data_IF_854898978018
#
_entry.id   IF_854898978018
#
_cell.length_a   1.000
_cell.length_b   1.000
_cell.length_c   1.000
_cell.angle_alpha   90.00
_cell.angle_beta   90.00
_cell.angle_gamma   90.00
#
_symmetry.space_group_name_H-M   'P 1'
#
loop_
_entity.id
_entity.type
_entity.pdbx_description
1 polymer ?
#
# COMPACT_ATOMS: atom_id res chain seq x y z
N UNK A 1 21.82 -85.03 84.43
CA UNK A 1 21.79 -83.41 84.48
C UNK A 1 22.76 -82.73 83.31
N UNK A 2 21.64 -82.28 82.19
CA UNK A 2 22.65 -82.05 80.94
C UNK A 2 22.63 -80.44 80.69
N UNK A 3 23.28 -79.72 80.50
CA UNK A 3 23.23 -78.23 80.55
C UNK A 3 23.53 -77.71 79.27
N UNK A 4 22.58 -76.93 78.79
CA UNK A 4 21.94 -76.54 77.17
C UNK A 4 23.07 -75.31 76.67
N UNK A 5 23.40 -75.56 75.61
CA UNK A 5 23.95 -74.68 74.27
C UNK A 5 23.83 -72.77 74.51
N UNK A 6 24.96 -72.23 74.67
CA UNK A 6 24.84 -71.04 73.86
C UNK A 6 25.60 -70.58 72.99
N UNK A 7 24.76 -70.37 72.20
CA UNK A 7 25.27 -70.29 70.68
C UNK A 7 24.41 -69.10 70.23
N UNK A 8 24.94 -67.75 69.93
CA UNK A 8 24.66 -66.94 68.49
C UNK A 8 24.61 -65.51 69.16
N UNK A 9 25.50 -64.83 69.47
CA UNK A 9 25.98 -63.20 69.85
C UNK A 9 26.51 -62.73 68.64
N UNK A 10 27.68 -63.66 68.58
CA UNK A 10 28.85 -62.70 67.52
C UNK A 10 28.59 -62.76 65.78
N UNK A 11 27.99 -63.02 65.17
CA UNK A 11 27.20 -63.33 63.93
C UNK A 11 26.46 -62.54 63.30
N UNK A 12 25.72 -61.64 64.47
CA UNK A 12 24.70 -60.33 64.40
C UNK A 12 25.33 -59.06 64.09
N UNK A 13 26.52 -59.28 64.47
CA UNK A 13 26.90 -57.29 64.67
C UNK A 13 27.91 -56.89 63.37
N UNK A 14 28.65 -58.48 63.10
CA UNK A 14 29.19 -58.07 61.30
C UNK A 14 28.12 -58.10 60.16
N UNK A 15 26.72 -58.34 60.25
CA UNK A 15 25.85 -58.31 59.13
C UNK A 15 25.54 -56.91 59.13
N UNK A 16 25.86 -56.11 60.50
CA UNK A 16 24.78 -54.75 61.01
C UNK A 16 26.20 -53.72 60.27
N UNK A 17 27.37 -54.09 60.52
CA UNK A 17 28.60 -52.80 59.97
C UNK A 17 28.19 -53.07 58.37
N UNK A 18 28.18 -53.99 57.68
CA UNK A 18 28.05 -54.21 56.11
C UNK A 18 27.15 -53.26 55.80
N UNK A 19 25.81 -53.20 56.72
CA UNK A 19 24.60 -52.92 55.71
C UNK A 19 24.70 -50.92 56.27
N UNK A 20 25.63 -50.83 57.40
CA UNK A 20 25.63 -49.40 57.83
C UNK A 20 26.87 -48.89 56.90
N UNK A 21 27.93 -49.41 56.75
CA UNK A 21 28.77 -48.65 55.50
C UNK A 21 28.28 -48.88 54.32
N UNK A 22 27.24 -49.11 53.71
CA UNK A 22 26.70 -49.18 52.54
C UNK A 22 25.93 -48.08 52.20
N UNK A 23 25.06 -47.92 53.18
CA UNK A 23 24.03 -46.73 53.45
C UNK A 23 24.53 -45.75 53.42
N UNK A 24 25.85 -45.21 54.52
CA UNK A 24 26.43 -44.20 54.73
C UNK A 24 27.26 -43.49 53.08
N UNK A 25 27.40 -44.54 51.79
CA UNK A 25 27.66 -44.23 50.98
C UNK A 25 27.27 -43.18 50.23
N UNK A 26 25.61 -43.97 50.14
CA UNK A 26 24.54 -42.91 49.17
C UNK A 26 24.32 -42.15 50.28
N UNK A 27 24.49 -42.08 51.38
CA UNK A 27 23.79 -40.77 52.24
C UNK A 27 25.12 -39.63 51.79
N UNK A 28 26.68 -39.69 51.74
CA UNK A 28 27.02 -38.78 51.19
C UNK A 28 26.97 -38.42 49.70
N UNK A 29 26.05 -39.32 49.07
CA UNK A 29 26.19 -38.51 47.83
C UNK A 29 24.84 -38.08 47.50
N UNK A 30 23.59 -37.91 48.50
CA UNK A 30 22.29 -37.04 48.89
C UNK A 30 22.44 -36.07 49.17
N UNK A 31 23.00 -34.99 49.73
CA UNK A 31 22.80 -34.08 50.50
C UNK A 31 21.67 -33.67 50.55
N UNK A 32 20.51 -33.22 51.51
CA UNK A 32 19.31 -32.64 51.13
C UNK A 32 19.44 -31.50 50.34
N UNK A 33 18.32 -31.95 49.40
CA UNK A 33 18.45 -31.02 48.12
C UNK A 33 17.61 -29.40 48.64
N UNK A 34 18.32 -28.57 49.08
CA UNK A 34 17.15 -27.35 49.11
C UNK A 34 16.54 -27.39 47.96
N UNK A 35 15.00 -27.28 48.01
CA UNK A 35 14.31 -27.62 47.04
C UNK A 35 13.80 -26.08 45.85
N UNK A 36 14.35 -24.78 46.93
CA UNK A 36 14.80 -23.91 46.16
C UNK A 36 15.52 -23.96 44.85
N UNK A 37 17.00 -24.51 45.04
CA UNK A 37 17.87 -24.48 44.29
C UNK A 37 16.84 -25.53 43.02
N UNK A 38 16.43 -26.59 43.22
CA UNK A 38 16.30 -27.27 42.21
C UNK A 38 14.87 -26.36 41.20
N UNK A 39 14.16 -25.73 42.16
CA UNK A 39 13.22 -25.15 41.25
C UNK A 39 13.76 -23.68 40.71
N UNK A 40 14.82 -23.58 41.30
CA UNK A 40 15.50 -22.02 40.38
C UNK A 40 16.02 -22.86 39.37
N UNK A 41 17.09 -23.99 39.28
CA UNK A 41 17.47 -24.44 37.87
C UNK A 41 16.34 -25.32 36.95
N UNK A 42 15.84 -25.92 37.56
CA UNK A 42 14.55 -26.15 36.78
C UNK A 42 13.57 -25.07 35.68
N UNK A 43 13.66 -23.88 36.68
CA UNK A 43 12.97 -22.33 36.03
C UNK A 43 14.06 -21.92 34.87
N UNK A 44 14.96 -21.70 34.98
CA UNK A 44 16.64 -21.28 34.45
C UNK A 44 17.22 -22.89 33.27
N UNK A 45 16.75 -23.86 33.25
CA UNK A 45 16.28 -24.86 32.41
C UNK A 45 15.40 -24.69 31.67
N UNK A 46 13.90 -24.35 31.93
CA UNK A 46 12.85 -23.84 31.15
C UNK A 46 12.96 -22.74 30.28
N UNK A 47 13.42 -21.91 30.72
CA UNK A 47 13.87 -20.54 29.79
C UNK A 47 14.69 -21.08 29.02
N UNK A 48 16.01 -21.49 28.77
CA UNK A 48 16.92 -21.78 28.31
C UNK A 48 16.11 -22.89 26.67
N UNK A 49 15.27 -23.78 27.62
CA UNK A 49 14.74 -24.34 26.42
C UNK A 49 13.67 -23.74 25.61
N UNK A 50 13.35 -22.53 26.11
CA UNK A 50 12.03 -21.55 25.38
C UNK A 50 13.00 -20.84 24.45
N UNK A 51 14.36 -20.12 25.21
CA UNK A 51 15.01 -19.57 23.78
C UNK A 51 15.38 -20.35 22.82
N UNK A 52 15.77 -21.94 23.27
CA UNK A 52 16.24 -22.60 21.50
C UNK A 52 15.33 -22.83 21.19
N UNK A 53 14.34 -22.50 21.57
CA UNK A 53 12.51 -23.19 20.52
C UNK A 53 11.91 -22.06 20.11
N UNK A 54 11.88 -20.79 20.94
CA UNK A 54 11.72 -19.95 19.88
C UNK A 54 12.68 -19.16 18.25
N UNK A 55 13.30 -20.03 18.21
CA UNK A 55 13.90 -19.52 17.26
C UNK A 55 13.79 -19.57 15.39
N UNK A 56 12.68 -20.77 15.39
CA UNK A 56 12.11 -20.95 13.77
C UNK A 56 13.69 -21.71 13.54
N UNK A 57 13.58 -22.17 11.94
CA UNK A 57 14.45 -22.55 11.46
C UNK A 57 15.32 -21.35 10.63
N UNK A 58 16.01 -21.42 10.33
CA UNK A 58 17.18 -20.52 9.81
C UNK A 58 17.50 -20.97 8.25
N UNK A 59 17.26 -19.99 6.96
CA UNK A 59 17.63 -20.05 6.02
C UNK A 59 19.20 -20.66 6.15
N UNK A 60 19.50 -21.39 5.22
CA UNK A 60 21.48 -22.12 5.47
C UNK A 60 22.06 -21.10 4.17
N UNK A 61 21.59 -19.94 3.89
CA UNK A 61 22.25 -19.42 2.55
C UNK A 61 22.29 -17.71 3.07
N UNK A 62 23.29 -17.28 2.94
CA UNK A 62 23.68 -15.80 2.84
C UNK A 62 23.95 -15.35 1.87
N UNK A 63 24.30 -13.96 1.74
CA UNK A 63 24.46 -12.95 0.82
C UNK A 63 25.50 -12.81 0.73
N UNK A 64 26.22 -13.07 -0.63
CA UNK A 64 27.74 -13.28 -1.39
C UNK A 64 28.18 -14.41 -1.27
N UNK A 65 27.35 -15.66 -0.35
CA UNK A 65 27.26 -16.84 -1.01
C UNK A 65 27.44 -17.43 -2.54
N UNK A 66 28.08 -18.32 -2.83
CA UNK A 66 28.27 -18.84 -4.14
C UNK A 66 27.48 -20.26 -4.34
N UNK A 67 26.18 -20.29 -4.66
CA UNK A 67 25.86 -21.60 -4.93
C UNK A 67 26.15 -21.74 -6.44
N UNK A 68 26.17 -23.50 -6.39
CA UNK A 68 26.46 -24.06 -7.37
C UNK A 68 25.22 -24.52 -8.80
N UNK A 69 24.29 -24.31 -7.80
CA UNK A 69 22.89 -25.08 -8.53
C UNK A 69 22.03 -24.08 -8.21
N UNK A 70 21.10 -23.95 -9.54
CA UNK A 70 19.95 -23.13 -9.29
C UNK A 70 18.61 -23.99 -8.32
N UNK A 71 18.43 -22.96 -7.02
CA UNK A 71 17.76 -22.95 -6.13
C UNK A 71 16.06 -23.17 -6.89
N UNK A 72 15.30 -23.90 -6.50
CA UNK A 72 13.78 -23.68 -7.21
C UNK A 72 13.08 -23.73 -5.85
N UNK A 73 11.49 -22.99 -5.72
CA UNK A 73 10.83 -22.90 -4.93
C UNK A 73 10.23 -24.48 -4.74
N UNK A 74 10.20 -24.84 -3.31
CA UNK A 74 9.61 -25.64 -3.04
C UNK A 74 8.38 -25.76 -2.47
N UNK A 75 7.33 -24.65 -2.66
CA UNK A 75 5.97 -24.19 -2.07
C UNK A 75 5.34 -23.22 -2.87
N UNK A 76 4.26 -23.39 -3.09
CA UNK A 76 3.52 -21.95 -4.06
C UNK A 76 3.46 -20.74 -2.97
N UNK A 77 4.21 -19.86 -3.37
CA UNK A 77 4.35 -18.47 -2.68
C UNK A 77 3.92 -17.09 -3.62
N UNK A 78 3.42 -16.44 -2.91
CA UNK A 78 3.27 -14.88 -3.56
C UNK A 78 4.59 -13.53 -3.29
N UNK A 79 4.60 -13.61 -3.81
CA UNK A 79 6.29 -12.02 -3.47
C UNK A 79 5.59 -11.06 -3.89
N UNK A 80 5.08 -9.81 -2.78
CA UNK A 80 4.44 -8.41 -2.93
C UNK A 80 5.61 -7.79 -3.58
N UNK A 81 5.42 -7.60 -5.35
CA UNK A 81 5.98 -6.57 -5.83
C UNK A 81 5.55 -5.15 -5.70
N UNK A 82 6.57 -4.54 -5.30
CA UNK A 82 5.81 -2.98 -5.37
C UNK A 82 6.34 -2.00 -5.92
N UNK A 83 7.75 -2.29 -7.17
CA UNK A 83 7.54 -1.79 -8.60
C UNK A 83 6.58 -1.68 -9.28
N UNK A 84 5.85 -2.87 -9.41
CA UNK A 84 4.84 -3.06 -10.21
C UNK A 84 3.51 -2.52 -9.41
N UNK A 85 3.27 -2.59 -8.30
CA UNK A 85 2.19 -1.71 -7.81
C UNK A 85 1.94 -0.73 -8.12
N UNK A 86 3.08 0.18 -7.59
CA UNK A 86 3.50 1.60 -8.19
C UNK A 86 3.44 1.87 -9.60
N UNK A 87 3.78 1.07 -10.37
CA UNK A 87 3.54 1.36 -12.00
C UNK A 87 2.31 1.27 -12.34
N UNK A 88 1.45 0.64 -11.72
CA UNK A 88 -0.17 0.21 -11.86
C UNK A 88 -1.13 1.13 -11.17
N UNK A 89 -0.52 1.72 -10.41
CA UNK A 89 -0.59 3.23 -9.53
C UNK A 89 -0.97 4.38 -10.28
N UNK A 90 0.18 4.67 -10.79
CA UNK A 90 0.72 5.27 -11.60
C UNK A 90 -0.12 5.71 -12.72
N UNK A 91 -0.22 4.32 -13.33
CA UNK A 91 -1.28 4.03 -14.73
C UNK A 91 -2.35 4.38 -14.33
N UNK A 92 -3.16 4.10 -13.20
CA UNK A 92 -4.69 4.06 -12.74
C UNK A 92 -5.16 5.34 -12.87
N UNK A 93 -3.94 6.66 -12.08
CA UNK A 93 -3.85 7.79 -11.97
C UNK A 93 -3.92 8.58 -13.43
N UNK A 94 -3.11 7.72 -14.20
CA UNK A 94 -3.36 8.26 -15.77
C UNK A 94 -4.11 8.32 -16.44
N UNK A 95 -4.75 7.25 -16.67
CA UNK A 95 -5.98 6.61 -17.22
C UNK A 95 -7.31 7.51 -16.77
N UNK A 96 -7.39 7.84 -15.26
CA UNK A 96 -8.52 8.34 -15.06
C UNK A 96 -8.98 9.95 -15.76
N UNK A 97 -10.41 9.69 -15.87
CA UNK A 97 -10.84 10.88 -16.91
C UNK A 97 -10.70 12.32 -16.18
N UNK A 98 -10.33 13.10 -17.12
CA UNK A 98 -10.60 14.77 -17.07
C UNK A 98 -11.62 14.78 -16.58
N UNK A 99 -12.03 15.78 -15.91
CA UNK A 99 -13.83 16.16 -16.06
C UNK A 99 -13.44 17.90 -16.18
N UNK A 100 -14.55 18.54 -16.55
CA UNK A 100 -14.76 19.94 -16.93
C UNK A 100 -16.30 20.01 -17.02
N UNK A 101 -16.46 21.05 -16.54
CA UNK A 101 -17.93 21.82 -15.50
C UNK A 101 -18.18 22.95 -16.52
N UNK A 102 -19.52 22.71 -17.15
CA UNK A 102 -20.04 24.06 -17.90
C UNK A 102 -20.01 25.43 -17.22
N UNK A 103 -19.61 26.18 -17.62
CA UNK A 103 -19.44 27.34 -17.14
C UNK A 103 -21.60 28.17 -17.37
N UNK A 104 -22.26 27.71 -16.74
CA UNK A 104 -23.56 27.60 -16.37
C UNK A 104 -24.09 29.94 -16.60
N UNK A 105 -22.45 30.42 -15.49
CA UNK A 105 -22.61 32.05 -16.09
C UNK A 105 -22.93 32.88 -17.60
N UNK A 106 -21.76 31.73 -17.95
CA UNK A 106 -21.68 31.96 -19.68
C UNK A 106 -22.57 31.83 -20.31
N UNK A 107 -23.41 30.22 -19.84
CA UNK A 107 -24.50 29.93 -20.56
C UNK A 107 -25.59 31.33 -20.46
N UNK A 108 -25.77 31.59 -19.39
CA UNK A 108 -26.72 32.62 -18.93
C UNK A 108 -26.79 34.16 -19.33
N UNK A 109 -25.51 34.16 -19.73
CA UNK A 109 -24.67 35.51 -20.17
C UNK A 109 -25.22 35.60 -21.61
N UNK A 110 -24.66 34.53 -22.62
CA UNK A 110 -25.24 34.48 -23.85
C UNK A 110 -26.75 34.07 -24.06
N UNK A 111 -27.62 33.58 -23.41
CA UNK A 111 -28.72 33.53 -23.52
C UNK A 111 -29.51 35.07 -23.03
N UNK A 112 -28.62 35.31 -21.91
CA UNK A 112 -29.38 37.04 -21.91
C UNK A 112 -29.05 38.11 -22.76
N UNK A 113 -28.27 38.09 -23.01
CA UNK A 113 -27.79 39.00 -24.28
C UNK A 113 -28.63 39.09 -25.37
N UNK A 114 -28.46 37.34 -26.40
CA UNK A 114 -29.40 36.99 -27.64
C UNK A 114 -30.58 37.77 -26.97
N UNK A 115 -31.15 36.94 -26.17
CA UNK A 115 -32.58 37.36 -26.03
C UNK A 115 -33.10 38.90 -26.11
N UNK A 116 -31.97 39.84 -25.61
CA UNK A 116 -32.37 41.24 -24.99
C UNK A 116 -32.09 42.06 -26.93
N UNK A 117 -31.63 41.56 -27.79
CA UNK A 117 -32.30 42.01 -29.16
C UNK A 117 -33.16 42.20 -29.36
N UNK A 118 -34.42 41.63 -29.15
CA UNK A 118 -35.47 41.66 -29.26
C UNK A 118 -36.19 42.69 -28.68
N UNK A 119 -35.71 43.07 -27.16
CA UNK A 119 -36.18 44.05 -26.70
C UNK A 119 -35.45 45.58 -26.82
N UNK A 120 -34.77 45.49 -27.44
CA UNK A 120 -33.85 46.65 -27.86
C UNK A 120 -34.33 46.81 -29.17
N UNK A 121 -35.01 46.13 -29.89
CA UNK A 121 -35.12 46.40 -31.37
C UNK A 121 -36.81 46.89 -31.14
N UNK A 122 -37.39 46.42 -30.39
CA UNK A 122 -38.87 46.68 -30.05
C UNK A 122 -38.39 48.59 -29.47
N UNK A 123 -38.00 48.72 -28.44
CA UNK A 123 -37.38 50.34 -28.14
C UNK A 123 -36.93 51.33 -29.17
N UNK A 124 -36.17 50.27 -30.51
CA UNK A 124 -36.04 51.21 -31.27
C UNK A 124 -36.02 51.14 -32.87
N UNK A 125 -37.64 51.41 -32.80
CA UNK A 125 -37.99 50.59 -33.98
C UNK A 125 -37.90 51.61 -35.50
N UNK A 126 -37.82 52.57 -34.97
CA UNK A 126 -38.07 53.91 -35.88
C UNK A 126 -36.51 54.29 -36.35
N UNK A 127 -35.22 54.20 -35.32
CA UNK A 127 -33.50 54.42 -35.55
C UNK A 127 -33.10 52.77 -35.06
N UNK A 128 -32.89 52.31 -36.64
CA UNK A 128 -31.48 51.23 -37.07
C UNK A 128 -30.10 51.75 -36.70
N UNK A 129 -30.20 52.96 -36.72
CA UNK A 129 -28.42 53.33 -36.06
C UNK A 129 -28.79 53.10 -34.18
N UNK A 130 -29.59 53.80 -34.19
CA UNK A 130 -29.32 54.01 -32.34
C UNK A 130 -29.54 52.05 -32.14
N UNK A 131 -30.60 51.46 -33.29
CA UNK A 131 -30.55 49.86 -32.52
C UNK A 131 -29.18 49.38 -32.65
N UNK A 132 -28.46 49.43 -33.61
CA UNK A 132 -26.71 48.85 -34.25
C UNK A 132 -26.15 49.08 -32.86
N UNK A 133 -26.37 50.51 -32.61
CA UNK A 133 -25.30 50.97 -31.38
C UNK A 133 -25.40 50.02 -29.73
N UNK A 134 -26.97 50.16 -29.48
CA UNK A 134 -27.31 49.68 -28.17
C UNK A 134 -27.46 47.89 -28.33
N UNK A 135 -27.33 47.50 -29.35
CA UNK A 135 -26.65 45.47 -29.60
C UNK A 135 -25.40 45.55 -29.70
N UNK A 136 -24.64 46.42 -30.36
CA UNK A 136 -23.41 46.97 -29.64
C UNK A 136 -22.52 46.82 -28.53
N UNK A 137 -23.64 47.66 -27.89
CA UNK A 137 -22.98 48.25 -26.42
C UNK A 137 -23.66 46.54 -25.57
N UNK A 138 -24.31 46.11 -26.38
CA UNK A 138 -24.70 44.81 -25.60
C UNK A 138 -23.45 43.02 -25.86
N UNK A 139 -23.00 43.80 -27.07
CA UNK A 139 -22.09 42.82 -27.62
C UNK A 139 -22.56 41.83 -28.48
N UNK A 140 -23.74 42.31 -29.15
CA UNK A 140 -24.34 42.24 -30.00
C UNK A 140 -24.17 42.69 -31.44
N UNK A 141 -24.12 41.48 -32.40
CA UNK A 141 -23.28 42.59 -33.89
C UNK A 141 -24.36 42.23 -34.52
N UNK A 142 -25.01 43.44 -35.28
CA UNK A 142 -26.25 43.11 -36.41
C UNK A 142 -25.76 43.90 -37.60
N UNK A 143 -25.62 42.66 -38.66
CA UNK A 143 -25.16 43.20 -39.92
C UNK A 143 -27.14 43.59 -40.67
N UNK A 144 -26.69 44.26 -42.12
CA UNK A 144 -28.16 44.92 -42.39
C UNK A 144 -29.41 43.90 -42.59
N UNK A 145 -29.45 42.89 -42.98
CA UNK A 145 -30.00 41.14 -42.75
C UNK A 145 -30.18 41.29 -41.49
N UNK A 146 -29.48 40.65 -41.35
CA UNK A 146 -30.24 40.73 -39.33
C UNK A 146 -31.09 42.05 -38.71
N UNK A 147 -30.16 43.06 -38.95
CA UNK A 147 -31.23 44.46 -38.49
C UNK A 147 -32.50 44.35 -38.89
N UNK A 148 -32.75 44.35 -40.48
CA UNK A 148 -33.59 43.84 -40.88
C UNK A 148 -34.91 43.08 -40.50
N UNK A 149 -34.81 41.79 -40.64
CA UNK A 149 -35.22 40.60 -39.63
C UNK A 149 -35.54 40.92 -38.35
N UNK A 150 -34.87 41.38 -37.42
CA UNK A 150 -34.69 41.63 -36.25
C UNK A 150 -35.95 42.40 -36.18
N UNK A 151 -36.18 43.78 -36.67
CA UNK A 151 -36.97 44.87 -36.94
C UNK A 151 -38.54 43.96 -37.53
N UNK A 152 -38.53 43.39 -38.18
CA UNK A 152 -39.27 42.71 -38.47
C UNK A 152 -39.98 41.71 -37.62
N UNK A 153 -39.24 41.00 -36.93
CA UNK A 153 -39.66 40.55 -36.00
C UNK A 153 -39.85 40.78 -34.48
N UNK A 154 -39.49 42.50 -34.81
CA UNK A 154 -39.85 43.02 -33.37
C UNK A 154 -41.54 43.93 -33.97
N UNK A 155 -41.55 44.38 -34.96
CA UNK A 155 -42.92 44.57 -35.35
C UNK A 155 -43.75 43.60 -34.99
N UNK A 156 -44.25 42.07 -35.30
CA UNK A 156 -44.88 41.14 -34.94
C UNK A 156 -45.07 41.28 -33.23
N UNK A 157 -46.77 40.96 -33.25
CA UNK A 157 -47.07 40.96 -31.53
C UNK A 157 -46.59 39.84 -30.77
N UNK A 158 -46.28 38.31 -31.86
CA UNK A 158 -45.64 36.93 -30.94
C UNK A 158 -44.28 37.13 -31.39
N UNK A 159 -43.95 37.36 -30.53
CA UNK A 159 -41.88 37.27 -30.50
C UNK A 159 -41.03 35.68 -29.74
N UNK A 160 -42.20 34.58 -30.18
CA UNK A 160 -42.17 33.47 -29.58
C UNK A 160 -40.93 32.51 -30.12
N UNK A 161 -41.15 32.74 -32.17
CA UNK A 161 -40.37 32.26 -32.64
C UNK A 161 -38.82 32.38 -32.62
N UNK A 162 -38.34 33.81 -31.71
CA UNK A 162 -36.86 34.29 -31.91
C UNK A 162 -36.43 33.60 -31.19
N UNK A 163 -37.67 33.70 -29.13
CA UNK A 163 -37.31 33.16 -28.41
C UNK A 163 -37.09 31.43 -28.67
N UNK A 164 -37.88 31.05 -29.07
CA UNK A 164 -37.48 29.22 -29.18
C UNK A 164 -36.52 29.23 -30.05
N UNK A 165 -35.93 30.33 -31.04
CA UNK A 165 -34.80 29.62 -31.77
C UNK A 165 -33.47 30.45 -31.34
N UNK A 166 -33.19 31.24 -29.72
CA UNK A 166 -32.43 31.64 -29.02
C UNK A 166 -32.29 29.99 -28.08
N UNK A 167 -33.50 29.83 -27.32
CA UNK A 167 -33.39 28.68 -26.58
C UNK A 167 -32.98 27.74 -27.63
N UNK A 168 -33.14 27.21 -28.66
CA UNK A 168 -32.34 25.76 -29.11
C UNK A 168 -30.85 26.04 -29.62
N UNK A 169 -30.86 27.38 -29.81
CA UNK A 169 -29.20 27.53 -30.39
C UNK A 169 -28.61 27.32 -28.82
N UNK A 170 -28.88 27.69 -27.74
CA UNK A 170 -28.47 27.67 -26.30
C UNK A 170 -27.98 26.23 -26.02
N UNK A 171 -29.17 25.67 -26.42
CA UNK A 171 -29.19 23.98 -26.37
C UNK A 171 -28.16 23.58 -26.87
N UNK A 172 -28.00 23.63 -28.39
CA UNK A 172 -26.76 23.12 -29.30
C UNK A 172 -25.67 23.51 -28.57
N UNK A 173 -25.59 24.77 -28.61
CA UNK A 173 -23.99 25.54 -27.69
C UNK A 173 -23.62 24.33 -26.81
N UNK A 174 -24.48 24.06 -25.84
CA UNK A 174 -24.74 23.46 -24.86
C UNK A 174 -23.99 21.80 -25.03
N UNK A 175 -24.18 21.15 -25.87
CA UNK A 175 -23.52 20.40 -26.31
C UNK A 175 -22.40 20.09 -26.88
N UNK A 176 -21.82 21.39 -27.43
CA UNK A 176 -20.29 21.79 -28.24
C UNK A 176 -19.37 21.18 -26.91
N UNK A 177 -18.37 20.80 -26.72
CA UNK A 177 -17.53 20.37 -25.91
C UNK A 177 -16.55 21.32 -26.30
N UNK A 178 -16.46 22.69 -26.16
CA UNK A 178 -15.38 24.03 -26.21
C UNK A 178 -14.89 23.86 -25.00
N UNK A 179 -13.26 23.48 -24.50
CA UNK A 179 -12.49 23.77 -24.08
C UNK A 179 -11.51 24.44 -23.95
N UNK A 180 -11.07 25.39 -23.25
CA UNK A 180 -9.94 26.02 -22.73
C UNK A 180 -8.13 25.19 -22.97
N UNK A 181 -7.94 25.67 -23.95
CA UNK A 181 -6.38 25.11 -23.62
C UNK A 181 -5.38 25.01 -23.10
N UNK A 182 -5.24 26.31 -22.19
CA UNK A 182 -4.33 26.74 -21.19
C UNK A 182 -4.41 26.18 -20.34
N UNK A 183 -5.33 25.09 -19.75
CA UNK A 183 -5.44 24.18 -18.95
C UNK A 183 -4.73 22.71 -19.64
N UNK A 184 -4.32 22.65 -20.67
CA UNK A 184 -4.04 21.53 -21.24
C UNK A 184 -3.04 20.86 -20.54
N UNK A 185 -1.80 21.51 -20.72
CA UNK A 185 -0.13 21.50 -20.00
C UNK A 185 -0.58 20.97 -18.10
N UNK A 186 -1.99 21.02 -17.61
CA UNK A 186 -2.03 20.34 -16.65
C UNK A 186 -3.24 19.04 -17.04
N UNK A 187 -3.36 19.00 -17.68
CA UNK A 187 -4.54 17.26 -18.26
C UNK A 187 -3.41 16.55 -18.56
N UNK A 188 -3.89 15.23 -18.13
CA UNK A 188 -2.74 14.11 -18.42
C UNK A 188 -3.26 13.70 -19.60
N UNK A 189 -2.10 13.50 -20.58
CA UNK A 189 -2.15 13.40 -21.58
C UNK A 189 -2.86 11.49 -22.39
N UNK A 190 -2.36 11.33 -21.15
CA UNK A 190 -2.63 9.43 -21.59
C UNK A 190 -4.16 9.24 -20.70
N UNK A 191 -5.01 10.72 -20.52
CA UNK A 191 -6.43 9.97 -19.74
C UNK A 191 -7.21 9.62 -20.86
N UNK A 192 -7.98 8.84 -20.87
CA UNK A 192 -8.68 8.02 -21.76
C UNK A 192 -10.07 8.66 -22.08
N UNK A 193 -10.62 9.31 -21.50
CA UNK A 193 -11.85 10.08 -21.51
C UNK A 193 -11.91 11.11 -20.83
N UNK A 194 -12.44 12.61 -21.81
CA UNK A 194 -13.47 13.12 -20.66
C UNK A 194 -14.77 13.31 -20.48
N UNK A 195 -14.90 13.86 -19.29
CA UNK A 195 -16.27 13.58 -18.52
C UNK A 195 -16.62 15.24 -18.47
N UNK A 196 -17.79 15.84 -19.28
CA UNK A 196 -18.36 17.14 -19.19
C UNK A 196 -19.71 17.07 -18.29
N UNK A 197 -19.44 17.33 -17.42
CA UNK A 197 -20.37 18.10 -15.93
C UNK A 197 -21.15 18.90 -16.46
N UNK A 198 -22.63 18.80 -16.58
CA UNK A 198 -24.00 20.11 -16.99
C UNK A 198 -24.18 20.07 -15.60
N UNK A 199 -24.12 21.20 -15.00
CA UNK A 199 -24.77 21.99 -13.44
C UNK A 199 -26.14 20.85 -13.25
N UNK A 200 -26.79 21.69 -14.56
CA UNK A 200 -28.43 21.96 -14.51
C UNK A 200 -29.66 20.57 -14.25
N UNK A 201 -28.35 19.61 -14.95
CA UNK A 201 -28.89 18.15 -15.10
C UNK A 201 -28.37 17.68 -14.75
N UNK A 202 -26.55 17.52 -14.04
CA UNK A 202 -26.07 16.40 -13.67
C UNK A 202 -25.89 15.25 -14.38
N UNK A 203 -25.99 15.52 -15.66
CA UNK A 203 -25.34 14.51 -16.08
C UNK A 203 -24.18 14.64 -16.74
N UNK A 204 -23.51 13.56 -16.80
CA UNK A 204 -22.12 13.22 -16.77
C UNK A 204 -21.80 12.78 -19.03
N UNK A 205 -21.27 13.25 -19.50
CA UNK A 205 -21.06 13.04 -21.30
C UNK A 205 -19.55 12.89 -21.16
N UNK A 206 -19.80 11.22 -21.50
CA UNK A 206 -18.11 11.05 -21.73
C UNK A 206 -17.78 11.12 -23.34
N UNK A 207 -16.43 11.61 -23.37
CA UNK A 207 -15.74 11.86 -24.53
C UNK A 207 -14.81 11.41 -24.90
N UNK A 208 -14.18 10.88 -26.01
CA UNK A 208 -12.69 10.94 -26.16
C UNK A 208 -11.97 12.42 -26.24
N UNK A 209 -10.48 12.33 -25.72
CA UNK A 209 -10.25 13.63 -25.66
C UNK A 209 -10.16 14.24 -27.15
N UNK A 210 -10.11 13.37 -28.57
CA UNK A 210 -10.13 13.92 -29.69
C UNK A 210 -11.20 14.56 -30.27
N UNK A 211 -12.49 14.44 -29.62
CA UNK A 211 -13.33 15.02 -29.49
C UNK A 211 -13.37 16.87 -29.31
N UNK A 212 -12.64 16.79 -28.04
CA UNK A 212 -12.74 18.67 -27.53
C UNK A 212 -12.40 19.16 -28.64
N UNK A 213 -12.85 20.00 -28.49
CA UNK A 213 -13.39 21.52 -29.18
C UNK A 213 -12.09 22.54 -28.45
N UNK A 214 -11.06 22.84 -29.23
CA UNK A 214 -10.28 24.07 -28.52
C UNK A 214 -10.48 25.48 -28.32
N UNK A 215 -10.40 26.28 -27.90
CA UNK A 215 -11.08 27.37 -28.26
C UNK A 215 -9.95 28.45 -28.87
N UNK A 216 -8.86 27.67 -29.18
CA UNK A 216 -7.75 28.50 -30.31
C UNK A 216 -8.01 27.55 -31.46
N UNK A 217 -8.84 26.83 -31.40
CA UNK A 217 -9.32 26.03 -33.38
C UNK A 217 -10.56 27.14 -33.63
N UNK A 218 -9.92 28.07 -34.52
CA UNK A 218 -11.08 29.41 -34.59
C UNK A 218 -12.12 28.57 -35.93
N UNK A 219 -11.58 27.54 -36.61
CA UNK A 219 -12.37 26.99 -37.54
C UNK A 219 -13.10 25.44 -37.16
N UNK A 220 -12.94 25.08 -35.70
CA UNK A 220 -13.67 24.42 -35.24
C UNK A 220 -14.63 25.46 -34.50
N UNK A 221 -14.19 26.26 -33.75
CA UNK A 221 -15.65 27.25 -32.96
C UNK A 221 -16.37 27.89 -33.75
N UNK A 222 -15.85 28.05 -34.92
CA UNK A 222 -16.79 28.90 -36.32
C UNK A 222 -17.59 27.83 -36.27
N UNK A 223 -17.42 26.39 -37.15
CA UNK A 223 -18.38 25.03 -36.61
C UNK A 223 -19.37 24.81 -35.87
N UNK A 224 -18.61 25.10 -34.41
CA UNK A 224 -19.67 25.19 -33.15
C UNK A 224 -20.95 26.03 -33.24
N UNK A 225 -20.30 27.23 -33.57
CA UNK A 225 -21.22 28.18 -33.73
C UNK A 225 -22.24 28.18 -34.71
N UNK A 226 -21.73 27.96 -35.79
CA UNK A 226 -22.68 27.86 -37.15
C UNK A 226 -23.82 26.68 -36.94
N UNK A 227 -23.57 25.52 -36.45
CA UNK A 227 -24.50 24.68 -36.40
C UNK A 227 -25.75 25.13 -35.10
N UNK A 228 -24.85 26.22 -34.22
CA UNK A 228 -26.09 26.33 -32.92
C UNK A 228 -27.17 27.73 -33.85
N UNK A 229 -26.31 28.40 -34.49
CA UNK A 229 -27.09 29.89 -35.15
C UNK A 229 -28.30 28.88 -36.61
N UNK A 230 -27.88 27.49 -37.03
CA UNK A 230 -29.01 27.22 -37.93
C UNK A 230 -30.79 26.94 -37.16
N UNK A 231 -30.74 27.39 -36.14
CA UNK A 231 -32.19 27.40 -35.26
C UNK A 231 -32.95 28.66 -35.69
N UNK A 232 -31.99 29.68 -36.21
CA UNK A 232 -32.57 30.89 -36.60
C UNK A 232 -32.65 31.00 -38.43
N UNK A 233 -33.19 31.98 -38.22
CA UNK A 233 -33.62 32.11 -39.71
C UNK A 233 -32.72 32.81 -40.98
N UNK A 234 -32.30 32.82 -42.09
CA UNK A 234 -31.01 32.86 -42.90
C UNK A 234 -30.85 34.18 -42.92
N UNK A 235 -31.22 35.66 -42.75
CA UNK A 235 -30.86 36.72 -42.46
C UNK A 235 -29.95 36.90 -41.07
N UNK A 236 -30.43 36.40 -40.03
CA UNK A 236 -30.07 36.31 -39.06
C UNK A 236 -28.82 35.71 -38.48
N UNK A 237 -28.38 34.71 -39.49
CA UNK A 237 -27.65 33.28 -39.05
C UNK A 237 -26.00 33.79 -39.28
N UNK A 238 -25.81 35.21 -39.95
CA UNK A 238 -24.54 35.77 -39.81
C UNK A 238 -24.17 36.86 -38.13
N UNK A 239 -25.27 37.46 -38.27
CA UNK A 239 -25.71 38.49 -37.26
C UNK A 239 -25.00 37.38 -36.03
N UNK A 240 -26.00 36.52 -35.43
CA UNK A 240 -26.37 35.75 -34.82
C UNK A 240 -25.02 34.97 -34.28
N UNK A 241 -24.07 34.56 -35.24
CA UNK A 241 -22.74 33.78 -35.60
C UNK A 241 -21.79 35.05 -35.02
N UNK A 242 -21.30 35.74 -35.64
CA UNK A 242 -20.95 36.59 -34.78
C UNK A 242 -21.34 37.55 -33.73
N UNK A 243 -22.36 37.32 -33.28
CA UNK A 243 -22.80 38.21 -31.78
C UNK A 243 -22.28 37.04 -30.40
N UNK A 244 -22.24 35.55 -31.21
CA UNK A 244 -22.20 34.79 -30.05
C UNK A 244 -20.62 34.49 -30.28
N UNK A 245 -19.94 34.67 -31.14
CA UNK A 245 -18.02 34.86 -31.08
C UNK A 245 -17.83 35.93 -30.72
N UNK A 246 -18.55 37.22 -30.51
CA UNK A 246 -18.07 38.42 -29.65
C UNK A 246 -18.52 38.69 -28.44
N UNK A 247 -19.42 37.61 -27.91
CA UNK A 247 -19.44 37.64 -26.25
C UNK A 247 -18.71 36.53 -25.89
N UNK A 248 -18.49 35.63 -26.34
CA UNK A 248 -17.15 34.17 -25.90
C UNK A 248 -15.92 35.01 -26.39
N UNK A 249 -15.54 35.90 -27.06
CA UNK A 249 -14.42 37.01 -27.13
C UNK A 249 -14.05 38.16 -25.23
N UNK A 250 -15.17 37.99 -25.18
CA UNK A 250 -15.63 39.48 -24.48
C UNK A 250 -15.02 38.85 -23.07
N UNK A 251 -13.85 39.90 -22.09
CA UNK A 251 -13.17 39.31 -21.00
C UNK A 251 -13.80 39.74 -19.89
N UNK A 252 -14.03 38.73 -19.19
CA UNK A 252 -14.83 38.82 -17.97
C UNK A 252 -14.28 38.82 -16.68
N UNK A 253 -12.44 38.07 -17.21
CA UNK A 253 -11.65 37.84 -16.03
C UNK A 253 -10.53 38.46 -16.29
N UNK A 254 -9.81 39.41 -14.90
CA UNK A 254 -8.68 40.11 -14.63
C UNK A 254 -7.61 39.30 -15.49
N UNK A 255 -7.23 37.93 -15.58
CA UNK A 255 -6.05 36.70 -15.84
C UNK A 255 -6.46 36.46 -17.69
N UNK A 256 -7.59 37.07 -18.20
CA UNK A 256 -7.66 36.29 -19.70
C UNK A 256 -6.97 37.27 -20.66
N UNK A 257 -6.35 36.54 -21.42
CA UNK A 257 -5.29 37.19 -22.52
C UNK A 257 -6.25 37.88 -23.43
N UNK A 258 -6.20 39.18 -24.04
CA UNK A 258 -6.71 39.83 -24.78
C UNK A 258 -7.24 39.16 -26.26
N UNK A 259 -8.45 38.63 -26.73
CA UNK A 259 -8.80 37.97 -27.87
C UNK A 259 -8.82 36.38 -27.55
N UNK A 260 -8.39 35.91 -26.26
CA UNK A 260 -8.87 34.09 -26.11
C UNK A 260 -10.36 33.97 -26.07
N UNK A 261 -10.74 33.47 -26.35
CA UNK A 261 -12.25 32.54 -26.46
C UNK A 261 -12.28 31.64 -25.11
N UNK A 262 -13.55 32.70 -24.43
CA UNK A 262 -14.13 31.38 -23.27
C UNK A 262 -14.21 30.52 -23.77
N UNK A 263 -14.14 29.46 -22.65
CA UNK A 263 -14.58 27.82 -23.03
C UNK A 263 -16.11 27.70 -22.06
N UNK A 264 -16.67 27.17 -22.79
CA UNK A 264 -17.90 26.59 -22.91
C UNK A 264 -17.82 25.75 -21.10
N UNK A 265 -16.96 24.83 -21.50
CA UNK A 265 -16.67 23.69 -20.46
C UNK A 265 -14.80 24.24 -19.75
N UNK A 266 -15.13 24.29 -18.17
CA UNK A 266 -13.91 24.81 -17.43
C UNK A 266 -13.19 23.41 -17.16
N UNK A 267 -11.92 23.23 -17.06
CA UNK A 267 -11.58 21.77 -16.20
C UNK A 267 -11.23 21.99 -14.85
N UNK A 268 -12.24 20.70 -13.97
CA UNK A 268 -12.68 20.80 -13.13
C UNK A 268 -11.11 20.19 -12.57
N UNK A 269 -10.24 20.80 -11.90
CA UNK A 269 -8.90 20.29 -11.08
C UNK A 269 -9.25 19.45 -9.60
N UNK A 270 -10.49 19.88 -8.70
CA UNK A 270 -10.49 19.22 -7.81
C UNK A 270 -11.26 18.35 -8.02
N UNK A 271 -12.14 18.51 -8.97
CA UNK A 271 -12.73 16.86 -8.96
C UNK A 271 -11.75 16.01 -9.74
N UNK A 272 -10.88 16.22 -10.72
CA UNK A 272 -10.28 15.62 -11.45
C UNK A 272 -9.46 14.29 -10.51
N UNK A 273 -8.66 15.51 -9.41
CA UNK A 273 -7.50 15.14 -8.54
C UNK A 273 -8.22 14.34 -7.93
N UNK A 274 -9.51 14.72 -7.27
CA UNK A 274 -10.20 13.68 -6.57
C UNK A 274 -10.38 12.19 -7.04
N UNK A 275 -10.83 12.40 -8.14
CA UNK A 275 -11.28 10.68 -9.08
C UNK A 275 -9.42 10.15 -9.37
N UNK A 276 -8.65 10.70 -9.70
CA UNK A 276 -7.30 10.36 -9.73
C UNK A 276 -6.73 9.54 -8.65
N UNK A 277 -6.80 10.40 -6.98
CA UNK A 277 -6.35 10.04 -6.20
C UNK A 277 -7.07 8.49 -5.61
N UNK A 278 -8.11 8.71 -5.85
CA UNK A 278 -9.14 7.40 -5.84
C UNK A 278 -8.71 6.12 -6.54
N UNK A 279 -8.99 6.51 -7.99
CA UNK A 279 -8.15 5.29 -8.59
C UNK A 279 -7.20 4.90 -8.16
N UNK A 280 -5.79 5.79 -7.90
CA UNK A 280 -5.01 5.08 -7.44
C UNK A 280 -5.04 4.30 -6.08
N UNK A 281 -5.45 4.88 -5.18
CA UNK A 281 -5.67 4.00 -3.70
C UNK A 281 -6.37 2.87 -4.29
N UNK A 282 -7.20 2.57 -4.80
CA UNK A 282 -8.36 1.29 -5.52
C UNK A 282 -7.16 0.26 -5.86
N UNK A 283 -6.19 0.89 -6.74
CA UNK A 283 -5.59 -0.08 -7.08
C UNK A 283 -4.90 -1.64 -5.88
N UNK A 284 -4.62 -2.73 -6.85
CA UNK A 284 -4.74 -4.01 -5.40
C UNK A 284 -2.92 -3.84 -5.66
N UNK A 285 -2.91 -4.35 -4.33
CA UNK A 285 -0.75 -4.73 -4.31
C UNK A 285 -0.68 -5.65 -5.35
N UNK A 286 0.13 -5.81 -5.96
CA UNK A 286 0.58 -6.57 -7.28
C UNK A 286 1.01 -7.94 -6.34
N UNK A 287 1.35 -8.94 -6.52
CA UNK A 287 2.32 -10.04 -6.47
C UNK A 287 2.76 -11.24 -7.38
N UNK A 288 3.91 -11.23 -7.24
CA UNK A 288 4.38 -12.60 -8.11
C UNK A 288 4.72 -13.28 -7.70
N UNK A 289 4.04 -14.79 -8.23
CA UNK A 289 3.71 -16.06 -7.71
C UNK A 289 4.78 -16.64 -8.37
N UNK A 290 5.01 -17.72 -7.58
CA UNK A 290 5.65 -18.84 -7.64
C UNK A 290 5.18 -19.82 -7.67
N UNK A 291 5.57 -20.68 -7.81
CA UNK A 291 4.83 -22.25 -8.12
C UNK A 291 6.23 -23.21 -7.73
N UNK A 292 5.53 -24.29 -7.07
CA UNK A 292 6.41 -25.59 -6.74
C UNK A 292 7.38 -25.51 -7.92
N UNK A 293 8.73 -26.27 -7.72
CA UNK A 293 9.25 -26.06 -8.67
C UNK A 293 10.30 -25.02 -9.49
N UNK A 294 9.41 -23.47 -9.69
CA UNK A 294 9.91 -22.67 -10.34
C UNK A 294 11.47 -22.52 -9.69
N UNK A 295 12.27 -21.85 -10.85
CA UNK A 295 14.11 -21.46 -10.21
C UNK A 295 13.50 -19.79 -9.91
N UNK A 296 14.18 -19.71 -8.61
CA UNK A 296 14.29 -18.76 -7.50
C UNK A 296 15.62 -17.46 -8.16
N UNK A 297 16.37 -18.74 -8.02
CA UNK A 297 17.82 -17.93 -8.00
C UNK A 297 18.34 -19.30 -8.94
N UNK A 298 19.08 -18.36 -9.93
CA UNK A 298 20.55 -19.66 -10.78
C UNK A 298 21.68 -19.53 -10.26
N UNK A 299 22.47 -20.76 -10.52
CA UNK A 299 23.78 -20.77 -9.76
C UNK A 299 24.46 -19.42 -10.06
N UNK A 300 25.28 -18.82 -8.92
CA UNK A 300 26.04 -17.67 -9.16
C UNK A 300 26.26 -17.75 -7.48
N UNK A 301 26.86 -16.16 -7.74
CA UNK A 301 27.00 -15.27 -5.97
C UNK A 301 25.54 -14.76 -5.51
N UNK A 302 25.13 -14.91 -4.43
CA UNK A 302 23.96 -14.50 -4.19
C UNK A 302 23.85 -12.94 -3.73
N UNK A 303 22.36 -12.40 -4.40
CA UNK A 303 22.26 -11.09 -3.56
C UNK A 303 21.14 -10.86 -2.70
N UNK A 304 21.32 -9.29 -2.12
CA UNK A 304 20.71 -9.11 -1.09
C UNK A 304 18.98 -9.32 -1.29
N UNK A 305 18.64 -9.50 -2.93
CA UNK A 305 17.27 -9.16 -3.35
C UNK A 305 16.81 -10.55 -3.52
N UNK A 306 18.10 -11.57 -3.68
CA UNK A 306 18.00 -12.75 -4.31
C UNK A 306 17.34 -13.55 -2.63
N UNK A 307 18.32 -13.41 -1.51
CA UNK A 307 18.25 -13.73 -0.26
C UNK A 307 17.12 -13.17 0.38
N UNK A 308 16.07 -12.16 0.13
CA UNK A 308 14.97 -11.80 0.43
C UNK A 308 13.55 -12.81 -0.02
N UNK A 309 13.80 -13.05 -1.20
CA UNK A 309 13.26 -14.01 -1.89
C UNK A 309 13.45 -15.43 -1.60
N UNK A 310 14.41 -15.63 -1.08
CA UNK A 310 14.82 -17.29 -0.58
C UNK A 310 14.19 -17.45 0.81
N UNK A 311 14.17 -15.92 1.56
CA UNK A 311 13.77 -15.86 2.93
C UNK A 311 12.23 -16.27 2.55
N UNK A 312 11.65 -15.39 2.06
CA UNK A 312 10.14 -15.19 1.41
C UNK A 312 9.53 -16.78 1.32
N UNK A 313 10.59 -17.50 0.46
CA UNK A 313 10.08 -18.79 0.50
C UNK A 313 10.29 -19.77 1.24
N UNK A 314 11.25 -19.65 2.46
CA UNK A 314 11.32 -20.21 3.53
C UNK A 314 10.30 -20.10 4.44
N UNK A 315 10.39 -18.46 4.91
CA UNK A 315 8.86 -18.77 5.71
C UNK A 315 7.61 -19.55 5.64
N UNK A 316 7.07 -19.14 4.23
CA UNK A 316 5.98 -19.92 3.69
C UNK A 316 5.98 -21.52 3.76
N UNK A 317 7.49 -21.92 3.24
CA UNK A 317 7.68 -23.58 3.56
C UNK A 317 7.34 -24.02 4.74
N UNK A 318 8.17 -23.27 6.04
CA UNK A 318 8.33 -23.48 7.78
C UNK A 318 6.92 -23.42 8.25
N UNK A 319 6.09 -22.69 7.72
CA UNK A 319 4.69 -22.37 8.25
C UNK A 319 4.06 -23.42 7.41
N UNK A 320 3.98 -23.59 6.47
CA UNK A 320 2.96 -24.81 5.53
C UNK A 320 3.68 -26.13 5.91
N UNK A 321 4.77 -26.27 6.23
CA UNK A 321 5.05 -27.75 6.83
C UNK A 321 4.84 -27.47 8.29
N UNK A 322 4.77 -26.53 9.25
CA UNK A 322 4.36 -26.50 10.05
C UNK A 322 2.74 -27.03 10.38
N UNK A 323 1.85 -26.38 9.23
CA UNK A 323 0.35 -26.64 9.50
C UNK A 323 0.28 -28.48 8.92
N UNK A 324 1.28 -28.84 8.21
CA UNK A 324 1.27 -30.15 7.69
C UNK A 324 1.41 -31.09 8.57
N UNK A 325 2.41 -30.66 9.52
CA UNK A 325 2.75 -31.95 10.93
C UNK A 325 2.97 -31.17 11.83
N UNK A 326 2.11 -30.81 12.35
CA UNK A 326 2.10 -29.66 13.47
C UNK A 326 2.70 -30.52 14.84
N UNK A 327 2.47 -32.10 14.79
CA UNK A 327 2.88 -32.75 16.17
C UNK A 327 4.70 -33.10 16.31
N UNK A 328 4.96 -33.59 14.73
CA UNK A 328 7.07 -33.12 14.60
C UNK A 328 7.80 -32.10 15.20
N UNK A 329 6.65 -30.92 14.61
CA UNK A 329 7.16 -29.76 15.29
C UNK A 329 7.20 -29.68 17.07
N UNK A 330 6.06 -30.07 17.68
CA UNK A 330 6.44 -30.09 18.58
C UNK A 330 7.56 -31.10 19.56
N UNK A 331 7.37 -31.94 19.09
CA UNK A 331 8.24 -33.25 19.31
C UNK A 331 9.72 -32.49 19.19
N UNK A 332 10.37 -32.12 18.08
CA UNK A 332 11.52 -31.23 17.62
C UNK A 332 11.66 -29.96 18.87
N UNK A 333 10.66 -29.46 19.07
CA UNK A 333 10.80 -28.17 19.91
C UNK A 333 11.06 -28.55 21.61
N UNK A 334 10.43 -29.71 21.75
CA UNK A 334 10.32 -30.91 23.03
C UNK A 334 11.86 -31.38 22.78
N UNK A 335 12.10 -31.84 22.37
CA UNK A 335 13.62 -32.85 22.16
C UNK A 335 14.64 -31.45 22.38
N UNK A 336 14.60 -30.39 21.70
CA UNK A 336 15.48 -28.84 21.83
C UNK A 336 15.33 -28.24 23.74
N UNK A 337 14.37 -28.43 24.00
CA UNK A 337 13.88 -28.11 25.44
C UNK A 337 14.79 -28.78 25.84
N UNK A 338 14.29 -30.37 25.86
CA UNK A 338 15.04 -31.59 27.05
C UNK A 338 16.67 -31.39 26.66
N UNK A 339 17.10 -31.41 25.86
CA UNK A 339 18.32 -31.40 25.59
C UNK A 339 19.01 -30.26 26.45
N UNK A 340 18.54 -29.21 26.38
CA UNK A 340 18.74 -27.86 26.93
C UNK A 340 18.92 -27.86 28.52
N UNK A 341 17.61 -28.89 28.92
CA UNK A 341 17.70 -28.92 30.01
C UNK A 341 18.71 -29.85 30.68
N UNK A 342 18.66 -30.94 29.88
CA UNK A 342 20.17 -32.09 30.46
C UNK A 342 21.05 -31.02 30.23
N UNK A 343 21.63 -30.54 29.51
CA UNK A 343 23.02 -29.79 29.89
C UNK A 343 22.82 -28.71 31.19
N UNK A 344 21.71 -27.71 31.57
CA UNK A 344 21.79 -26.80 32.49
C UNK A 344 22.00 -27.93 34.04
N UNK A 345 21.29 -29.17 33.95
CA UNK A 345 21.04 -29.93 34.71
C UNK A 345 22.71 -30.13 35.19
N UNK A 346 22.73 -31.16 33.81
CA UNK A 346 24.30 -31.93 33.70
C UNK A 346 25.46 -30.94 34.83
N UNK A 347 25.24 -29.54 34.33
CA UNK A 347 26.32 -28.49 34.53
C UNK A 347 26.17 -28.32 36.45
N UNK A 348 25.38 -27.91 36.96
CA UNK A 348 24.63 -27.77 38.03
C UNK A 348 25.08 -29.07 38.60
N UNK A 349 24.67 -30.25 38.32
CA UNK A 349 24.93 -31.82 39.06
C UNK A 349 26.63 -31.89 39.05
N UNK A 350 27.52 -31.16 37.89
CA UNK A 350 28.95 -31.81 38.29
C UNK A 350 29.63 -30.55 38.90
N UNK A 351 28.68 -29.36 39.27
CA UNK A 351 29.31 -28.24 39.80
C UNK A 351 29.35 -28.71 41.47
N UNK A 352 27.67 -29.53 41.45
CA UNK A 352 27.34 -29.83 43.18
C UNK A 352 28.13 -31.12 43.73
N UNK A 353 28.55 -31.82 42.63
CA UNK A 353 29.40 -33.03 42.87
C UNK A 353 31.17 -32.54 43.35
N UNK A 354 31.52 -32.10 42.39
CA UNK A 354 33.01 -31.31 42.68
C UNK A 354 33.34 -30.06 43.63
N UNK A 355 32.60 -29.03 43.27
CA UNK A 355 32.50 -28.07 44.47
C UNK A 355 31.14 -27.29 44.80
N UNK A 356 31.34 -28.42 45.69
CA UNK A 356 30.25 -28.21 47.28
C UNK A 356 30.15 -26.58 47.77
N UNK A 357 31.33 -26.09 47.87
CA UNK A 357 31.21 -24.87 48.85
C UNK A 357 31.22 -24.01 47.49
N UNK A 358 30.83 -23.65 46.25
CA UNK A 358 30.70 -22.82 45.17
C UNK A 358 29.24 -22.38 45.27
N UNK A 359 28.63 -23.45 45.46
CA UNK A 359 26.97 -23.38 45.43
C UNK A 359 26.51 -23.10 47.04
N UNK A 360 26.94 -23.03 47.94
CA UNK A 360 26.68 -22.75 48.86
C UNK A 360 26.14 -21.46 49.60
N UNK A 361 26.24 -20.46 48.47
CA UNK A 361 26.44 -19.18 48.52
C UNK A 361 24.88 -18.68 47.14
N UNK A 362 23.92 -18.47 47.79
CA UNK A 362 22.84 -18.08 46.92
C UNK A 362 22.91 -17.09 45.52
N UNK A 363 23.78 -16.24 46.07
CA UNK A 363 24.25 -15.40 45.23
C UNK A 363 25.09 -15.87 43.71
N UNK A 364 25.84 -16.63 44.50
CA UNK A 364 27.57 -17.07 43.37
C UNK A 364 26.42 -18.36 42.11
N UNK A 365 25.56 -18.95 42.74
CA UNK A 365 24.89 -20.09 42.17
C UNK A 365 23.81 -18.98 41.02
N UNK A 366 22.78 -17.99 41.69
CA UNK A 366 22.10 -17.56 41.00
C UNK A 366 23.26 -16.53 39.66
N UNK A 367 24.23 -15.94 39.95
CA UNK A 367 24.82 -15.86 39.11
C UNK A 367 25.53 -16.80 37.77
N UNK A 368 25.72 -17.80 38.32
CA UNK A 368 26.23 -19.05 37.39
C UNK A 368 25.15 -19.60 36.49
N UNK A 369 23.70 -19.37 37.36
CA UNK A 369 22.50 -19.62 36.29
C UNK A 369 22.49 -18.85 34.88
N UNK A 370 22.70 -16.85 35.71
CA UNK A 370 22.40 -16.18 34.56
C UNK A 370 23.12 -16.37 33.73
N UNK A 371 24.54 -16.25 34.10
CA UNK A 371 25.43 -16.69 32.80
C UNK A 371 25.25 -17.52 32.03
N UNK A 372 24.92 -18.89 32.53
CA UNK A 372 24.64 -20.02 31.83
C UNK A 372 23.59 -19.38 30.77
N UNK A 373 22.57 -18.77 31.37
CA UNK A 373 21.17 -17.99 30.53
C UNK A 373 21.74 -17.47 29.62
N UNK A 374 22.57 -16.60 29.47
CA UNK A 374 23.24 -15.22 28.89
C UNK A 374 23.84 -15.88 27.97
N UNK A 375 24.67 -17.14 28.22
CA UNK A 375 25.46 -17.93 27.12
C UNK A 375 24.01 -18.38 25.95
N UNK A 376 23.52 -18.87 26.43
CA UNK A 376 22.29 -19.60 26.16
C UNK A 376 21.97 -18.56 24.82
N UNK A 377 21.08 -16.98 25.41
CA UNK A 377 20.81 -16.25 24.57
C UNK A 377 21.64 -15.93 23.90
N UNK A 378 23.35 -15.40 23.86
CA UNK A 378 23.98 -15.02 23.28
C UNK A 378 24.37 -15.87 22.24
N UNK A 379 24.33 -17.38 21.93
CA UNK A 379 24.74 -18.93 20.86
C UNK A 379 23.64 -18.12 20.10
N UNK A 380 22.73 -18.10 20.64
CA UNK A 380 21.13 -17.95 19.89
C UNK A 380 21.04 -16.73 19.27
N UNK A 381 21.34 -15.79 19.61
CA UNK A 381 21.63 -14.44 18.99
C UNK A 381 22.71 -14.21 17.79
N UNK A 382 23.79 -15.28 18.06
CA UNK A 382 24.87 -15.31 16.91
C UNK A 382 24.35 -16.28 16.21
N UNK A 383 23.92 -17.19 16.30
CA UNK A 383 23.52 -17.82 15.37
C UNK A 383 22.44 -17.25 14.28
N UNK A 384 21.07 -16.55 15.16
CA UNK A 384 20.17 -15.66 14.24
C UNK A 384 20.65 -14.32 13.54
N UNK A 385 22.22 -13.90 13.96
CA UNK A 385 21.90 -12.69 13.74
C UNK A 385 23.51 -13.09 12.40
N UNK A 386 24.40 -13.94 12.58
CA UNK A 386 25.28 -14.07 12.16
C UNK A 386 25.55 -15.61 11.02
N UNK A 387 24.28 -15.96 11.92
CA UNK A 387 23.84 -17.31 10.55
C UNK A 387 25.20 -18.57 10.37
N UNK A 388 25.42 -18.46 12.06
CA UNK A 388 27.01 -19.39 11.93
C UNK A 388 26.12 -20.64 11.81
N UNK A 389 26.96 -21.44 10.81
CA UNK A 389 26.61 -23.29 10.35
C UNK A 389 26.79 -23.74 11.66
N UNK A 390 25.39 -24.77 11.66
CA UNK A 390 25.29 -25.43 13.14
C UNK A 390 26.37 -25.88 13.73
N UNK A 391 27.60 -26.20 13.14
CA UNK A 391 28.58 -26.87 13.15
C UNK A 391 29.41 -26.16 14.58
N UNK A 392 29.62 -24.50 13.71
CA UNK A 392 30.01 -23.47 14.79
C UNK A 392 29.31 -22.89 16.04
N UNK A 393 28.29 -23.77 16.35
CA UNK A 393 27.21 -23.21 17.49
C UNK A 393 27.48 -24.21 18.44
N UNK A 394 28.26 -25.48 18.00
CA UNK A 394 28.53 -26.63 19.22
C UNK A 394 29.83 -26.27 19.47
N UNK A 395 30.81 -25.52 18.55
CA UNK A 395 32.12 -24.91 18.94
C UNK A 395 31.74 -24.36 20.25
N UNK A 396 30.76 -23.21 20.08
CA UNK A 396 30.50 -21.99 21.15
C UNK A 396 29.93 -23.09 22.38
N UNK A 397 29.28 -23.80 22.18
CA UNK A 397 28.97 -24.80 23.46
C UNK A 397 30.09 -25.59 24.23
N UNK A 398 30.83 -26.01 23.36
CA UNK A 398 32.10 -26.95 23.79
C UNK A 398 32.97 -25.75 24.71
N UNK A 399 33.21 -24.67 23.44
CA UNK A 399 34.01 -23.57 24.65
C UNK A 399 33.36 -22.95 25.73
N UNK A 400 32.37 -22.70 25.77
CA UNK A 400 31.67 -22.50 26.85
C UNK A 400 31.50 -23.28 28.47
N UNK A 401 31.81 -24.56 28.09
CA UNK A 401 31.44 -25.64 28.29
C UNK A 401 32.98 -25.25 29.47
N UNK A 402 33.96 -25.25 28.46
CA UNK A 402 35.40 -25.21 29.22
C UNK A 402 35.57 -24.12 29.80
N UNK A 403 35.32 -22.78 29.75
CA UNK A 403 35.25 -22.08 30.41
C UNK A 403 34.49 -21.91 31.57
N UNK A 404 33.51 -22.76 31.43
CA UNK A 404 32.57 -22.98 33.00
C UNK A 404 33.79 -23.85 34.16
N UNK A 405 34.03 -24.79 33.38
CA UNK A 405 35.09 -25.62 33.81
C UNK A 405 36.29 -25.12 34.18
N UNK A 406 36.95 -24.13 33.72
CA UNK A 406 38.24 -23.39 34.21
C UNK A 406 38.12 -22.25 35.28
N UNK A 407 37.27 -21.61 35.43
CA UNK A 407 36.72 -20.63 36.28
C UNK A 407 36.44 -20.90 37.66
N UNK A 408 35.92 -22.28 37.53
CA UNK A 408 35.17 -23.03 38.68
C UNK A 408 36.06 -24.27 38.85
#
# INVERSE_FOLDING_TARGET
MWPFRTRTIRRKEIRRTRAERRSGGLRRLTPPLNLWSVLLTAGVAALAGWILAAGGEVLDVHEGQRIERAITSRVDFALYNEQQTIEMRVRARETSPNYYRLDASLMTELRGRLANVLALAKAHIDDPEALRAAARKSGVILDDAGLAEIQRLAALEDAGEYQNAVDSAIRVLRLKPLVDPENAGIRRPAATKALLLDPDTSQERALRPDQLIFTNDADAVQRAVSDAVAAFREPLRASMAASIIEILRTPNAANQKPGALRPLYRFDTARTVAVSEKAYREVPRQYRKYAVGDTLVDAGVLTAEQIALLQAEHDEYVAATRAAHPVRWRLVALGRAMLAFLIVFGVVAYISLYQRGALSNPVRRAASLAVLLALFALTRLSFAAFHTPAEATVGYHAFHAALLAIVY
#
